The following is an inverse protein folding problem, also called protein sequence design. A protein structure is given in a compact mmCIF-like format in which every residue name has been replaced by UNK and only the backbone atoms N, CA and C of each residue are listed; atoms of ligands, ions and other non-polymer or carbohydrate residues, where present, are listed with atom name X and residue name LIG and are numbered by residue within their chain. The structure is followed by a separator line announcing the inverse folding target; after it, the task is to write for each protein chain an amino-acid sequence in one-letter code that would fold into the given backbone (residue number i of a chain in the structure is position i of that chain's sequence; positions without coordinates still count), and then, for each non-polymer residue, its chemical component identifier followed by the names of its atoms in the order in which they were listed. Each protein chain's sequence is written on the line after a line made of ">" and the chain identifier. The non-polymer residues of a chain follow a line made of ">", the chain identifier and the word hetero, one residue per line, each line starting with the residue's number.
data_IF_848999230017
#
_entry.id   IF_848999230017
#
_cell.length_a   1.000
_cell.length_b   1.000
_cell.length_c   1.000
_cell.angle_alpha   90.00
_cell.angle_beta   90.00
_cell.angle_gamma   90.00
#
_symmetry.space_group_name_H-M   'P 1'
#
loop_
_entity.id
_entity.type
_entity.pdbx_description
1 polymer ?
#
# COMPACT_ATOMS: atom_id res chain seq x y z
N UNK A 1 -0.15 24.15 32.24
CA UNK A 1 -0.02 25.33 31.00
C UNK A 1 0.89 25.46 30.04
N UNK A 2 1.28 25.05 28.57
CA UNK A 2 2.55 25.42 27.88
C UNK A 2 2.52 26.68 27.88
N UNK A 3 3.76 27.33 27.77
CA UNK A 3 4.28 29.06 27.51
C UNK A 3 5.50 29.22 26.52
N UNK A 4 4.85 29.86 25.70
CA UNK A 4 5.92 30.37 24.46
C UNK A 4 6.53 31.73 24.53
N UNK A 5 7.65 32.21 24.44
CA UNK A 5 7.91 33.06 25.06
C UNK A 5 7.82 34.13 23.76
N UNK A 6 7.32 34.11 22.64
CA UNK A 6 6.82 35.03 21.10
C UNK A 6 5.14 34.51 21.50
N UNK A 7 4.45 35.88 21.95
CA UNK A 7 2.83 36.30 21.98
C UNK A 7 2.07 35.47 20.39
N UNK A 8 2.78 35.56 19.35
CA UNK A 8 1.76 35.14 18.33
C UNK A 8 1.40 33.98 18.53
N UNK A 9 2.01 32.58 18.97
CA UNK A 9 2.04 31.34 19.33
C UNK A 9 0.69 31.14 20.18
N UNK A 10 0.45 32.21 21.57
CA UNK A 10 -0.57 32.12 22.53
C UNK A 10 -0.21 31.11 23.07
N UNK A 11 -0.97 30.34 24.43
CA UNK A 11 -0.48 30.05 25.20
C UNK A 11 -1.54 28.25 25.10
N UNK A 12 -1.44 27.08 25.31
CA UNK A 12 -2.40 25.93 24.79
C UNK A 12 -2.87 25.99 26.50
N UNK A 13 -3.93 25.76 27.31
CA UNK A 13 -4.34 25.20 28.17
C UNK A 13 -3.75 23.65 28.83
N UNK A 14 -4.18 22.88 27.55
CA UNK A 14 -4.78 21.39 27.90
C UNK A 14 -2.87 20.93 27.42
N UNK A 15 -2.29 21.04 26.23
CA UNK A 15 -1.07 20.49 25.69
C UNK A 15 -0.22 19.95 26.54
N UNK A 16 0.04 20.77 27.77
CA UNK A 16 1.14 19.91 28.68
C UNK A 16 0.69 18.71 29.50
N UNK A 17 -0.74 19.25 30.05
CA UNK A 17 -1.56 17.73 30.54
C UNK A 17 -2.03 16.62 29.93
N UNK A 18 -2.31 16.92 28.63
CA UNK A 18 -2.40 15.80 27.74
C UNK A 18 -1.18 14.95 27.76
N UNK A 19 0.06 15.43 27.58
CA UNK A 19 1.48 14.75 27.15
C UNK A 19 1.74 13.98 28.72
N UNK A 20 1.21 15.04 29.66
CA UNK A 20 1.61 14.15 31.23
C UNK A 20 0.64 12.92 31.20
N UNK A 21 -0.84 12.67 31.31
CA UNK A 21 -1.74 12.08 31.25
C UNK A 21 -1.35 10.87 30.03
N UNK A 22 -0.84 11.06 29.08
CA UNK A 22 -0.14 9.95 28.07
C UNK A 22 0.28 9.02 28.72
N UNK A 23 1.32 10.41 28.98
CA UNK A 23 3.44 9.93 29.79
C UNK A 23 2.93 8.66 31.04
N UNK A 24 1.81 8.91 31.69
CA UNK A 24 1.69 8.23 33.16
C UNK A 24 0.68 7.02 32.87
N UNK A 25 0.12 6.97 31.56
CA UNK A 25 -0.57 5.80 31.49
C UNK A 25 0.36 5.12 30.69
N UNK A 26 1.10 5.31 29.84
CA UNK A 26 2.59 4.45 29.59
C UNK A 26 3.63 4.10 30.49
N UNK A 27 3.44 4.86 31.23
CA UNK A 27 4.69 4.58 32.68
C UNK A 27 3.81 3.77 33.61
N UNK A 28 2.32 3.78 33.84
CA UNK A 28 1.87 2.58 34.43
C UNK A 28 1.95 0.94 33.89
N UNK A 29 2.45 1.11 32.63
CA UNK A 29 2.71 -0.26 31.88
C UNK A 29 3.75 -0.28 31.35
N UNK A 30 4.71 0.16 31.91
CA UNK A 30 6.11 -0.51 32.32
C UNK A 30 6.77 0.20 31.02
N UNK A 31 6.55 1.12 30.48
CA UNK A 31 7.22 2.07 29.69
C UNK A 31 8.17 2.92 30.41
N UNK A 32 9.26 3.28 29.66
CA UNK A 32 10.42 4.37 30.21
C UNK A 32 10.13 5.84 29.60
N UNK A 33 9.35 6.74 30.73
CA UNK A 33 8.42 7.64 30.10
C UNK A 33 9.57 8.81 30.65
N UNK A 34 9.84 10.00 29.51
CA UNK A 34 10.33 11.31 29.60
C UNK A 34 9.35 12.20 29.21
N UNK A 35 8.59 13.21 29.57
CA UNK A 35 8.18 14.42 30.20
C UNK A 35 9.26 15.78 29.58
N UNK A 36 9.01 16.45 28.89
CA UNK A 36 9.06 17.46 28.44
C UNK A 36 8.56 18.29 28.40
N UNK A 37 8.28 19.63 29.32
CA UNK A 37 7.63 20.72 29.53
C UNK A 37 7.69 21.98 28.56
N UNK A 38 7.19 22.75 27.43
CA UNK A 38 7.64 23.93 27.02
C UNK A 38 9.35 24.13 26.61
N UNK A 39 9.70 22.65 25.78
CA UNK A 39 11.14 22.48 24.93
C UNK A 39 11.23 23.82 24.45
N UNK A 40 12.47 24.10 25.02
CA UNK A 40 13.55 25.23 23.52
C UNK A 40 14.02 24.79 23.14
N UNK A 41 15.29 25.34 22.06
CA UNK A 41 16.31 24.37 21.52
C UNK A 41 17.27 23.88 22.21
N UNK A 42 17.86 24.39 23.40
CA UNK A 42 18.57 23.95 24.00
C UNK A 42 17.76 22.12 24.98
N UNK A 43 17.08 22.42 24.68
CA UNK A 43 16.07 21.18 25.19
C UNK A 43 15.61 20.02 24.47
N UNK A 44 15.53 20.21 23.22
CA UNK A 44 15.50 19.57 22.36
C UNK A 44 15.87 17.69 22.48
N UNK A 45 17.06 18.15 22.15
CA UNK A 45 17.75 16.55 22.88
C UNK A 45 17.43 15.53 23.64
N UNK A 46 16.76 16.47 24.98
CA UNK A 46 16.29 15.49 26.06
C UNK A 46 14.48 15.18 25.37
N UNK A 47 14.11 15.24 23.85
CA UNK A 47 12.73 14.88 23.85
C UNK A 47 13.60 14.13 23.07
N UNK A 48 14.13 13.23 22.45
CA UNK A 48 14.67 12.20 21.59
C UNK A 48 14.77 11.09 22.68
N UNK A 49 14.11 10.16 22.48
CA UNK A 49 14.06 8.75 22.87
C UNK A 49 15.19 8.46 23.60
N UNK A 50 15.52 7.76 24.94
CA UNK A 50 16.31 6.96 25.21
C UNK A 50 17.33 5.96 24.65
N UNK A 51 18.25 5.47 24.38
CA UNK A 51 18.25 4.51 23.30
C UNK A 51 18.39 3.11 24.35
N UNK A 52 18.15 2.37 23.46
CA UNK A 52 18.51 0.90 23.74
C UNK A 52 18.27 -0.28 21.95
N UNK A 53 19.24 -0.72 21.37
CA UNK A 53 19.04 -1.33 20.36
C UNK A 53 18.14 -2.41 20.63
N UNK A 54 17.78 -2.42 19.58
CA UNK A 54 16.43 -3.56 19.38
C UNK A 54 15.19 -3.11 20.11
N UNK A 55 14.36 -1.73 20.59
CA UNK A 55 13.29 -1.42 21.45
C UNK A 55 12.81 -0.61 20.56
N UNK A 56 11.40 0.29 21.05
CA UNK A 56 10.61 0.73 20.41
C UNK A 56 10.34 2.20 21.17
N UNK A 57 9.92 3.28 20.24
CA UNK A 57 10.29 4.26 20.84
C UNK A 57 8.62 4.83 20.55
N UNK A 58 7.75 5.60 21.43
CA UNK A 58 7.29 6.53 21.17
C UNK A 58 7.22 8.11 21.35
N UNK A 59 7.07 9.08 20.45
CA UNK A 59 7.38 10.08 20.95
C UNK A 59 5.73 10.93 20.33
N UNK A 60 5.55 11.54 21.58
CA UNK A 60 4.37 12.22 21.50
C UNK A 60 4.54 13.87 21.36
N UNK A 61 3.66 14.20 20.80
CA UNK A 61 4.58 16.31 20.86
C UNK A 61 2.34 16.30 20.88
N UNK A 62 2.27 17.61 21.43
CA UNK A 62 1.23 18.52 21.78
C UNK A 62 2.13 19.72 21.90
N UNK A 63 1.24 20.43 21.01
CA UNK A 63 1.79 22.02 20.58
C UNK A 63 1.56 22.53 19.25
N UNK A 64 1.78 23.74 18.98
CA UNK A 64 1.68 24.34 17.94
C UNK A 64 3.06 23.82 16.34
N UNK A 65 2.28 24.41 15.29
CA UNK A 65 3.60 23.92 13.83
C UNK A 65 3.36 24.95 13.36
N UNK A 66 4.35 25.36 12.71
CA UNK A 66 4.50 26.04 11.40
C UNK A 66 4.57 25.36 10.02
N UNK A 67 3.37 25.87 9.11
CA UNK A 67 4.13 25.37 7.86
C UNK A 67 5.07 26.39 7.08
N UNK A 68 6.21 25.75 6.95
CA UNK A 68 7.49 26.57 6.09
C UNK A 68 6.95 26.52 4.20
N UNK A 69 6.02 25.61 4.30
CA UNK A 69 5.56 25.03 2.98
C UNK A 69 4.45 23.92 2.39
N UNK A 70 4.33 23.33 1.25
CA UNK A 70 3.15 22.63 1.81
C UNK A 70 4.12 21.15 2.23
N UNK A 71 5.20 20.75 2.61
CA UNK A 71 5.83 19.81 3.24
C UNK A 71 6.61 19.92 3.82
N UNK A 72 6.80 21.33 4.37
CA UNK A 72 7.50 21.58 5.81
C UNK A 72 6.82 21.68 6.75
N UNK A 73 6.29 20.64 7.59
CA UNK A 73 5.89 20.81 8.81
C UNK A 73 7.01 21.30 9.98
N UNK A 74 7.52 22.11 10.84
CA UNK A 74 8.15 22.64 11.96
C UNK A 74 7.17 22.86 13.22
N UNK A 75 7.72 22.19 14.37
CA UNK A 75 7.32 22.26 15.56
C UNK A 75 7.65 23.24 16.57
N UNK A 76 6.52 24.23 16.62
CA UNK A 76 6.93 25.54 17.60
C UNK A 76 7.41 24.83 19.21
N UNK A 77 9.03 25.50 19.24
CA UNK A 77 9.47 25.31 20.39
C UNK A 77 9.14 26.67 21.42
N UNK A 78 9.55 26.79 22.85
CA UNK A 78 9.62 27.76 23.44
C UNK A 78 10.35 29.10 22.78
N UNK A 79 11.03 28.93 22.58
CA UNK A 79 12.25 29.98 21.86
C UNK A 79 11.84 30.53 20.46
N UNK A 80 11.04 29.91 19.39
CA UNK A 80 11.08 30.31 18.87
C UNK A 80 10.10 31.45 17.76
N UNK A 81 10.98 32.25 17.17
CA UNK A 81 10.81 33.50 16.55
C UNK A 81 9.34 33.72 16.27
N UNK A 82 9.43 35.05 16.13
CA UNK A 82 7.55 35.36 15.28
C UNK A 82 7.59 34.44 14.20
N UNK A 83 8.63 34.68 13.31
CA UNK A 83 8.37 34.36 11.59
C UNK A 83 8.51 32.73 11.82
N UNK A 84 8.72 32.04 12.31
CA UNK A 84 8.45 30.78 12.92
C UNK A 84 9.63 30.12 11.84
N UNK A 85 10.73 30.73 11.80
CA UNK A 85 11.94 30.21 10.38
C UNK A 85 12.40 29.16 11.16
N UNK A 86 13.23 28.21 10.18
CA UNK A 86 14.05 26.76 10.36
C UNK A 86 14.82 26.60 11.28
N UNK A 87 15.62 27.67 11.92
CA UNK A 87 16.47 27.83 12.95
C UNK A 87 16.10 27.47 14.04
N UNK A 88 14.60 28.31 14.30
CA UNK A 88 14.10 27.85 15.54
C UNK A 88 12.75 27.02 15.71
N UNK A 89 12.98 26.61 14.76
CA UNK A 89 12.04 24.98 14.94
C UNK A 89 12.74 24.15 14.91
N UNK A 90 11.42 22.76 15.22
CA UNK A 90 12.04 21.47 15.52
C UNK A 90 11.33 20.59 14.13
N UNK A 91 12.37 19.63 13.19
CA UNK A 91 11.45 19.14 12.10
C UNK A 91 11.12 17.79 12.71
N UNK A 92 10.18 17.21 13.15
CA UNK A 92 9.62 15.77 13.27
C UNK A 92 10.75 15.05 13.26
N UNK A 93 11.09 14.76 11.42
CA UNK A 93 11.42 14.23 11.21
C UNK A 93 13.24 13.99 11.94
N UNK A 94 14.04 14.80 12.22
CA UNK A 94 14.56 14.74 13.08
C UNK A 94 14.29 14.24 14.52
N UNK A 95 13.21 14.01 15.19
CA UNK A 95 12.61 13.58 16.38
C UNK A 95 12.93 11.49 16.03
N UNK A 96 12.37 11.19 14.84
CA UNK A 96 12.29 9.82 14.38
C UNK A 96 13.59 9.36 13.77
N UNK A 97 14.25 10.48 12.99
CA UNK A 97 15.60 9.80 12.23
C UNK A 97 16.88 9.40 13.47
N UNK A 98 16.55 10.69 14.78
CA UNK A 98 17.06 10.28 15.74
C UNK A 98 17.39 9.13 16.86
N UNK A 99 16.27 8.52 16.93
CA UNK A 99 15.38 7.42 17.35
C UNK A 99 16.14 6.72 16.57
N UNK A 100 15.92 6.35 15.26
CA UNK A 100 16.48 5.00 14.44
C UNK A 100 18.19 5.08 14.60
N UNK A 101 18.81 6.13 14.02
CA UNK A 101 19.98 6.63 14.39
C UNK A 101 20.93 5.75 15.46
N UNK A 102 20.12 5.40 16.83
CA UNK A 102 20.62 5.06 18.05
C UNK A 102 19.67 3.72 18.13
N UNK A 103 19.39 3.14 17.25
CA UNK A 103 19.18 1.39 17.35
C UNK A 103 17.64 0.78 17.50
N UNK A 104 17.11 2.23 17.73
CA UNK A 104 15.13 1.95 17.98
C UNK A 104 14.88 1.24 16.45
N UNK A 105 14.03 0.09 16.53
CA UNK A 105 13.29 -0.35 15.65
C UNK A 105 12.31 -0.27 15.09
N UNK A 106 11.73 0.39 16.29
CA UNK A 106 10.17 0.75 16.07
C UNK A 106 10.02 2.39 16.49
N UNK A 107 8.87 3.06 15.06
CA UNK A 107 8.71 4.35 16.05
C UNK A 107 7.75 4.88 15.81
N UNK A 108 7.21 5.01 17.02
CA UNK A 108 5.47 5.58 16.66
C UNK A 108 5.58 7.33 16.69
N UNK A 109 5.34 7.80 15.90
CA UNK A 109 5.45 9.47 16.54
C UNK A 109 4.13 10.17 15.94
N UNK A 110 3.36 10.61 17.40
CA UNK A 110 2.48 11.39 17.51
C UNK A 110 2.31 12.86 17.45
N UNK A 111 1.59 13.50 16.20
CA UNK A 111 1.68 14.79 16.07
C UNK A 111 -0.09 16.06 16.99
N UNK A 112 0.05 15.95 17.89
CA UNK A 112 -0.98 17.04 18.16
C UNK A 112 -0.91 18.24 18.07
N UNK A 113 -0.92 18.48 16.82
CA UNK A 113 -0.66 20.19 16.64
C UNK A 113 -1.46 20.61 15.56
N UNK A 114 -1.67 22.49 15.51
CA UNK A 114 -2.27 22.53 14.41
C UNK A 114 -1.85 23.26 13.53
N UNK A 115 -2.15 22.48 11.82
CA UNK A 115 -1.45 22.67 10.33
C UNK A 115 -0.84 21.40 10.16
N UNK A 116 -1.21 20.42 10.61
CA UNK A 116 -0.52 19.06 11.06
C UNK A 116 -0.58 18.21 9.99
N UNK A 117 -1.69 18.38 8.97
CA UNK A 117 -1.51 17.00 7.69
C UNK A 117 0.32 17.37 6.26
N UNK A 118 0.97 18.82 6.42
CA UNK A 118 2.48 19.52 5.81
C UNK A 118 3.58 18.12 6.30
N UNK A 119 3.53 17.83 7.72
CA UNK A 119 4.58 17.57 8.16
C UNK A 119 4.94 15.64 7.42
N UNK A 120 3.83 15.46 6.74
CA UNK A 120 3.88 13.91 6.46
C UNK A 120 4.57 13.68 5.35
N UNK A 121 4.83 14.28 4.06
CA UNK A 121 5.18 14.09 3.43
C UNK A 121 6.68 14.28 3.81
N UNK A 122 7.75 15.02 4.32
CA UNK A 122 9.03 14.69 5.26
C UNK A 122 9.07 13.56 5.87
N UNK A 123 7.91 13.12 6.91
CA UNK A 123 7.95 12.07 7.85
C UNK A 123 7.98 10.55 6.67
N UNK A 124 7.27 10.58 6.05
CA UNK A 124 6.86 9.93 4.96
C UNK A 124 8.75 9.71 3.83
N UNK A 125 8.66 10.33 3.52
CA UNK A 125 10.20 10.85 3.06
C UNK A 125 11.58 10.28 3.98
N UNK A 126 11.75 10.50 5.24
CA UNK A 126 12.52 9.91 6.28
C UNK A 126 12.02 8.44 6.33
N UNK A 127 10.53 8.07 6.70
CA UNK A 127 10.61 6.49 7.26
C UNK A 127 10.81 5.76 5.40
N UNK A 128 10.86 6.16 4.33
CA UNK A 128 11.98 5.48 3.47
C UNK A 128 13.01 5.47 3.01
N UNK A 129 13.72 6.41 3.97
CA UNK A 129 14.86 6.06 3.93
C UNK A 129 15.57 5.53 4.73
N UNK A 130 14.82 4.65 5.72
CA UNK A 130 15.08 3.53 7.03
C UNK A 130 15.28 2.41 6.12
N UNK A 131 16.64 2.05 5.86
CA UNK A 131 16.80 0.91 5.65
C UNK A 131 16.89 -0.26 6.81
N UNK A 132 16.74 -1.24 6.47
CA UNK A 132 16.55 -2.46 7.01
C UNK A 132 15.04 -2.83 8.07
N UNK A 133 14.75 -2.96 9.01
CA UNK A 133 13.62 -4.35 9.36
C UNK A 133 12.76 -3.75 10.26
N UNK A 134 13.04 -1.79 10.29
CA UNK A 134 12.64 -0.84 11.04
C UNK A 134 10.97 -0.36 10.63
N UNK A 135 10.55 -0.23 11.53
CA UNK A 135 9.17 0.42 11.75
C UNK A 135 8.75 1.59 11.96
N UNK A 136 8.08 2.62 10.90
CA UNK A 136 7.94 3.73 11.41
C UNK A 136 6.07 4.01 11.19
N UNK A 137 5.83 4.36 12.38
CA UNK A 137 4.03 4.41 12.20
C UNK A 137 3.89 6.45 12.47
N UNK A 138 2.82 7.39 11.98
CA UNK A 138 3.17 8.43 11.94
C UNK A 138 1.59 8.96 12.04
N UNK A 139 1.12 9.63 13.62
CA UNK A 139 -0.11 9.97 13.44
C UNK A 139 -0.10 11.42 13.51
N UNK A 140 -0.91 12.37 12.30
CA UNK A 140 -1.35 13.93 12.32
C UNK A 140 -2.63 14.00 12.96
N UNK A 141 -2.76 15.01 14.01
CA UNK A 141 -4.25 14.93 14.30
C UNK A 141 -5.49 16.02 13.68
N UNK A 142 -4.40 16.74 12.42
CA UNK A 142 -5.35 18.06 12.17
C UNK A 142 -4.75 17.49 10.78
N UNK A 143 -5.65 17.84 9.62
CA UNK A 143 -5.51 18.51 7.87
C UNK A 143 -4.68 19.59 7.79
N UNK A 144 -3.99 19.96 7.05
CA UNK A 144 -3.16 20.67 6.61
C UNK A 144 -3.80 22.59 6.89
N UNK A 145 -5.24 22.21 6.60
CA UNK A 145 -5.99 23.04 6.69
C UNK A 145 -6.99 23.26 8.04
N UNK A 146 -6.87 22.13 9.15
CA UNK A 146 -7.77 22.50 9.81
C UNK A 146 -6.56 23.06 11.37
N UNK A 147 -6.94 23.17 12.13
CA UNK A 147 -7.09 23.23 13.90
C UNK A 147 -7.56 22.18 14.87
N UNK A 148 -6.02 21.67 15.26
CA UNK A 148 -6.47 20.60 16.54
C UNK A 148 -7.87 21.07 17.54
N UNK A 149 -8.66 20.39 17.87
CA UNK A 149 -9.21 20.48 19.25
C UNK A 149 -8.48 20.29 20.25
N UNK A 150 -8.64 21.32 20.82
CA UNK A 150 -7.39 21.51 22.28
C UNK A 150 -8.06 20.06 23.07
N UNK A 151 -7.13 19.49 23.73
CA UNK A 151 -7.61 18.38 24.75
C UNK A 151 -8.54 17.01 23.88
N UNK A 152 -8.76 16.77 22.95
CA UNK A 152 -9.38 15.65 22.20
C UNK A 152 -8.21 14.68 22.21
N UNK A 153 -7.12 14.70 21.74
CA UNK A 153 -6.52 13.85 21.01
C UNK A 153 -6.23 12.78 22.39
N UNK A 154 -5.35 13.64 23.03
CA UNK A 154 -5.20 13.22 24.48
C UNK A 154 -5.67 12.60 25.39
N UNK A 155 -7.12 13.03 25.38
CA UNK A 155 -8.08 12.55 25.90
C UNK A 155 -8.55 10.90 24.94
N UNK A 156 -8.81 11.09 24.10
CA UNK A 156 -8.82 9.59 22.94
C UNK A 156 -7.95 8.95 23.05
N UNK A 157 -6.35 8.87 22.92
CA UNK A 157 -5.22 8.24 23.45
C UNK A 157 -4.87 7.63 24.35
N UNK A 158 -5.13 8.62 25.75
CA UNK A 158 -5.67 7.99 27.29
C UNK A 158 -6.21 6.85 27.45
N UNK A 159 -7.67 7.06 26.67
CA UNK A 159 -9.09 6.54 26.80
C UNK A 159 -8.27 4.74 26.25
N UNK A 160 -7.81 4.80 25.25
CA UNK A 160 -7.49 3.74 24.42
C UNK A 160 -6.16 3.15 25.04
N UNK A 161 -5.26 4.05 25.80
CA UNK A 161 -4.62 3.34 25.99
C UNK A 161 -4.70 2.66 27.79
N UNK A 162 -5.79 3.19 28.31
CA UNK A 162 -6.63 2.30 29.26
C UNK A 162 -7.58 1.49 29.39
N UNK A 163 -8.10 1.23 28.08
CA UNK A 163 -9.23 0.60 27.93
C UNK A 163 -9.08 -0.63 26.77
N UNK A 164 -8.10 0.37 26.21
CA UNK A 164 -7.92 -0.50 24.36
C UNK A 164 -9.67 -0.22 23.50
N UNK A 165 -9.70 -0.44 22.08
CA UNK A 165 -10.56 -0.47 21.25
C UNK A 165 -11.95 -0.86 21.17
N UNK A 166 -13.05 -0.56 21.22
CA UNK A 166 -14.61 -0.51 21.97
C UNK A 166 -14.61 -1.77 20.67
N UNK A 167 -15.55 -2.97 20.99
CA UNK A 167 -15.93 -3.82 20.55
C UNK A 167 -14.67 -5.07 20.33
N UNK A 168 -15.16 -6.06 19.24
CA UNK A 168 -14.03 -7.08 19.16
C UNK A 168 -13.64 -6.87 18.66
N UNK A 169 -12.35 -6.68 17.96
CA UNK A 169 -11.28 -5.88 16.97
C UNK A 169 -10.36 -7.67 16.70
N UNK A 170 -10.25 -7.66 15.41
CA UNK A 170 -9.41 -9.10 14.88
C UNK A 170 -7.53 -8.79 15.44
N UNK A 171 -7.84 -7.33 14.73
CA UNK A 171 -5.83 -7.03 15.42
C UNK A 171 -5.75 -6.62 16.99
N UNK A 172 -6.41 -6.81 17.22
CA UNK A 172 -6.52 -6.20 19.34
C UNK A 172 -6.92 -7.25 19.84
N UNK A 173 -6.62 -8.48 19.95
CA UNK A 173 -7.23 -9.49 20.49
C UNK A 173 -6.94 -9.14 21.90
N UNK A 174 -8.03 -9.71 22.63
CA UNK A 174 -8.23 -9.60 23.99
C UNK A 174 -6.48 -10.82 24.53
N UNK A 175 -6.57 -11.88 24.01
CA UNK A 175 -5.30 -12.68 24.07
C UNK A 175 -4.35 -12.59 23.86
N UNK A 176 -3.85 -11.48 22.82
CA UNK A 176 -2.38 -10.98 23.19
C UNK A 176 -2.26 -9.83 23.61
N UNK A 177 -0.60 -10.22 24.45
CA UNK A 177 -0.26 -9.73 25.71
C UNK A 177 0.29 -8.28 25.58
N UNK A 178 0.49 -8.28 23.86
CA UNK A 178 1.22 -6.84 23.14
C UNK A 178 0.05 -6.80 21.62
N UNK A 179 -0.01 -5.27 21.73
CA UNK A 179 -0.53 -4.78 20.38
C UNK A 179 0.92 -3.61 19.45
N UNK A 180 0.47 -3.73 18.45
CA UNK A 180 1.15 -3.83 16.94
C UNK A 180 0.83 -2.19 17.15
N UNK A 181 1.77 -1.16 17.08
CA UNK A 181 2.02 0.04 16.24
C UNK A 181 0.79 0.77 15.68
N UNK A 182 0.70 -0.31 14.10
CA UNK A 182 -0.30 -0.24 13.29
C UNK A 182 -1.51 -0.26 13.93
N UNK A 183 -1.91 -1.05 14.47
CA UNK A 183 -2.83 -1.68 15.02
C UNK A 183 -3.60 -0.21 16.45
N UNK A 184 -2.37 0.11 16.84
CA UNK A 184 -2.76 1.43 17.51
C UNK A 184 -3.00 2.51 16.56
N UNK A 185 -2.61 2.62 16.09
CA UNK A 185 -2.69 3.99 14.81
C UNK A 185 -4.53 3.75 14.17
N UNK A 186 -4.52 2.47 14.15
CA UNK A 186 -6.08 2.11 13.41
C UNK A 186 -6.88 2.48 14.44
N UNK A 187 -6.66 1.56 15.38
CA UNK A 187 -8.05 2.09 16.57
C UNK A 187 -7.65 3.83 16.96
N UNK A 188 -7.12 4.76 16.98
CA UNK A 188 -7.05 6.27 16.96
C UNK A 188 -7.53 6.84 16.06
N UNK A 189 -7.31 6.54 14.45
CA UNK A 189 -7.94 7.21 13.36
C UNK A 189 -9.90 6.67 13.29
N UNK A 190 -9.80 5.57 13.98
CA UNK A 190 -11.68 4.86 14.01
C UNK A 190 -12.09 5.19 15.56
N UNK A 191 -11.27 5.85 16.35
CA UNK A 191 -11.83 6.51 17.27
C UNK A 191 -11.82 8.07 17.20
N UNK A 192 -11.21 8.36 16.17
CA UNK A 192 -11.38 9.73 15.84
C UNK A 192 -12.58 10.22 15.27
N UNK A 193 -13.70 11.56 16.60
CA UNK A 193 -14.94 11.49 15.57
C UNK A 193 -14.62 12.41 14.54
N UNK A 194 -15.71 12.02 13.55
CA UNK A 194 -15.48 12.64 11.85
C UNK A 194 -16.54 13.88 12.13
N UNK A 195 -16.25 14.40 12.97
CA UNK A 195 -16.85 16.23 12.92
C UNK A 195 -16.24 16.93 11.53
N UNK A 196 -17.12 16.92 10.47
CA UNK A 196 -17.20 17.94 9.48
C UNK A 196 -15.97 18.33 8.04
N UNK A 197 -15.57 16.59 8.27
CA UNK A 197 -14.42 16.19 7.25
C UNK A 197 -12.86 16.68 8.22
N UNK A 198 -13.13 16.35 9.31
CA UNK A 198 -11.59 16.65 10.31
C UNK A 198 -11.09 14.67 10.20
N UNK A 199 -10.09 14.18 9.82
CA UNK A 199 -9.50 12.77 10.10
C UNK A 199 -8.49 13.23 10.12
N UNK A 200 -7.52 12.42 11.25
CA UNK A 200 -6.13 12.44 11.62
C UNK A 200 -5.52 11.80 10.33
N UNK A 201 -4.37 12.07 9.73
CA UNK A 201 -3.47 12.01 9.01
C UNK A 201 -2.51 10.97 9.68
N UNK A 202 -2.73 9.46 8.49
CA UNK A 202 -2.27 8.02 9.09
C UNK A 202 -0.92 7.70 8.18
N UNK A 203 0.15 7.75 8.96
CA UNK A 203 1.46 7.03 7.60
C UNK A 203 2.08 5.82 8.22
N UNK A 204 2.14 4.53 7.78
CA UNK A 204 2.74 2.85 7.96
C UNK A 204 3.68 3.12 7.52
N UNK A 205 4.82 2.71 8.18
CA UNK A 205 6.31 2.85 7.25
C UNK A 205 6.88 1.26 7.58
N UNK A 206 7.41 -0.09 6.96
CA UNK A 206 7.80 -1.10 7.45
C UNK A 206 6.96 -1.80 8.22
N UNK A 207 7.31 -2.93 8.76
CA UNK A 207 6.79 -4.24 9.30
C UNK A 207 6.72 -3.99 10.54
N UNK A 208 5.56 -3.49 11.33
CA UNK A 208 4.68 -3.53 12.49
C UNK A 208 4.90 -4.73 13.60
N UNK A 209 5.89 -4.36 14.51
CA UNK A 209 5.66 -5.25 14.97
C UNK A 209 5.09 -5.09 16.53
N UNK A 210 4.40 -6.02 17.84
CA UNK A 210 4.23 -5.55 19.09
C UNK A 210 5.25 -4.38 19.80
N UNK A 211 4.47 -3.49 20.19
CA UNK A 211 4.84 -2.04 20.30
C UNK A 211 4.45 -1.66 22.06
N UNK A 212 3.28 -1.93 22.51
CA UNK A 212 2.61 -1.23 23.62
C UNK A 212 2.08 -2.57 24.06
N UNK A 213 1.92 -2.76 25.46
CA UNK A 213 1.03 -3.39 26.64
C UNK A 213 -0.30 -3.44 25.98
N UNK A 214 -1.03 -4.66 25.67
CA UNK A 214 -2.36 -4.43 25.67
C UNK A 214 -3.22 -4.68 27.08
N UNK A 215 -4.04 -3.33 26.95
CA UNK A 215 -4.95 -3.35 28.16
C UNK A 215 -5.97 -4.72 28.28
N UNK A 216 -6.21 -4.65 27.13
CA UNK A 216 -7.38 -5.93 27.22
C UNK A 216 -6.68 -7.54 27.76
N UNK A 217 -5.54 -7.82 27.84
CA UNK A 217 -4.99 -8.91 28.07
C UNK A 217 -5.45 -9.58 28.52
N UNK A 218 -6.31 -10.63 28.61
CA UNK A 218 -6.46 -11.67 29.13
C UNK A 218 -6.00 -12.84 28.62
N UNK A 219 -5.37 -13.98 28.78
CA UNK A 219 -4.73 -15.26 29.22
C UNK A 219 -6.06 -16.53 28.90
N UNK A 220 -6.95 -16.16 29.71
CA UNK A 220 -8.51 -16.79 29.18
C UNK A 220 -8.87 -16.60 28.06
N UNK A 221 -8.67 -15.55 27.12
CA UNK A 221 -9.53 -15.29 26.20
C UNK A 221 -9.16 -16.65 24.78
N UNK A 222 -10.12 -16.74 23.92
CA UNK A 222 -9.76 -17.35 23.20
C UNK A 222 -8.65 -17.25 22.08
N UNK A 223 -7.75 -17.93 21.50
CA UNK A 223 -6.44 -17.41 20.65
C UNK A 223 -7.00 -16.94 19.70
N UNK A 224 -6.57 -15.91 18.87
CA UNK A 224 -6.72 -15.63 17.74
C UNK A 224 -6.81 -16.75 16.56
N UNK A 225 -7.22 -16.91 15.72
CA UNK A 225 -7.02 -17.73 14.41
C UNK A 225 -6.48 -16.95 13.21
N UNK A 226 -5.27 -17.19 13.13
CA UNK A 226 -3.90 -16.41 12.41
C UNK A 226 -5.03 -16.40 10.94
N UNK A 227 -5.79 -16.63 10.63
CA UNK A 227 -6.27 -16.10 9.02
C UNK A 227 -6.63 -14.25 9.14
N UNK A 228 -5.30 -13.99 8.86
CA UNK A 228 -5.22 -12.61 8.07
C UNK A 228 -4.40 -11.61 8.57
N UNK A 229 -3.66 -11.45 8.54
CA UNK A 229 -2.71 -10.45 8.94
C UNK A 229 -3.01 -8.78 8.20
N UNK A 230 -4.17 -8.79 7.20
CA UNK A 230 -4.78 -7.89 6.97
C UNK A 230 -6.05 -7.99 7.40
N UNK A 231 -6.60 -6.84 7.58
CA UNK A 231 -8.06 -7.03 8.18
C UNK A 231 -9.09 -7.92 7.20
N UNK A 232 -10.00 -8.55 7.78
CA UNK A 232 -11.58 -8.94 6.99
C UNK A 232 -12.10 -7.32 6.39
N UNK A 233 -12.26 -6.29 7.05
CA UNK A 233 -12.72 -5.30 6.54
C UNK A 233 -12.12 -4.49 5.33
N UNK A 234 -10.70 -4.48 5.78
CA UNK A 234 -9.68 -3.68 4.75
C UNK A 234 -9.61 -4.38 3.22
N UNK A 235 -9.30 -5.33 3.14
CA UNK A 235 -9.03 -6.75 2.08
C UNK A 235 -10.52 -7.12 2.07
N UNK A 236 -11.47 -6.60 2.14
CA UNK A 236 -13.37 -6.56 1.48
C UNK A 236 -13.34 -6.11 0.10
N UNK A 237 -13.27 -6.60 -0.66
CA UNK A 237 -14.31 -6.32 -1.92
C UNK A 237 -15.38 -5.65 -1.72
N UNK A 238 -16.63 -6.59 -0.87
CA UNK A 238 -17.77 -6.21 -0.47
C UNK A 238 -17.98 -4.68 0.04
N UNK A 239 -17.43 -4.59 1.46
CA UNK A 239 -16.79 -3.02 1.81
C UNK A 239 -16.48 -2.23 0.59
N UNK A 240 -15.44 -2.62 -0.07
CA UNK A 240 -15.52 -1.30 -1.16
C UNK A 240 -16.78 -1.00 -2.06
N UNK A 241 -17.42 -2.24 -2.17
CA UNK A 241 -18.22 -2.21 -3.47
C UNK A 241 -19.55 -1.10 -2.42
N UNK A 242 -20.13 -1.14 -1.87
CA UNK A 242 -20.57 -0.79 -0.84
C UNK A 242 -20.03 0.92 -0.47
N UNK A 243 -18.75 1.15 -0.26
CA UNK A 243 -18.22 2.53 -0.58
C UNK A 243 -18.30 3.66 -1.82
N UNK A 244 -18.28 2.52 -2.30
CA UNK A 244 -18.55 2.92 -3.76
C UNK A 244 -19.65 3.10 -4.18
N UNK A 245 -20.62 2.56 -3.80
CA UNK A 245 -22.41 2.92 -4.00
C UNK A 245 -22.99 4.15 -3.18
N UNK A 246 -21.86 4.38 -2.04
CA UNK A 246 -22.15 5.58 -1.35
C UNK A 246 -21.96 6.67 -1.94
N UNK A 247 -21.03 6.59 -2.84
CA UNK A 247 -20.64 7.92 -4.29
C UNK A 247 -21.81 8.41 -4.69
N UNK A 248 -21.81 9.81 -5.17
CA UNK A 248 -22.67 10.33 -6.03
C UNK A 248 -22.26 9.52 -7.59
N UNK A 249 -23.31 9.55 -8.47
CA UNK A 249 -23.47 8.49 -9.60
C UNK A 249 -21.96 8.94 -10.41
N UNK A 250 -21.97 10.58 -10.17
CA UNK A 250 -21.01 10.80 -11.72
C UNK A 250 -19.42 10.07 -11.16
N UNK A 251 -19.26 10.22 -9.56
CA UNK A 251 -17.95 10.03 -9.02
C UNK A 251 -17.76 9.16 -9.15
N UNK A 252 -18.83 7.57 -8.92
CA UNK A 252 -18.51 6.06 -9.28
C UNK A 252 -17.39 5.54 -10.31
N UNK A 253 -17.81 5.99 -11.20
CA UNK A 253 -16.46 5.84 -12.64
C UNK A 253 -15.42 6.31 -12.47
N UNK A 254 -15.12 7.59 -11.55
CA UNK A 254 -13.88 8.08 -11.27
C UNK A 254 -13.22 7.18 -10.39
N UNK A 255 -13.73 7.16 -9.09
CA UNK A 255 -13.56 6.43 -8.50
C UNK A 255 -12.72 4.84 -8.67
N UNK A 256 -13.26 3.98 -9.66
CA UNK A 256 -13.25 2.81 -10.06
C UNK A 256 -12.47 2.67 -10.74
N UNK A 257 -11.50 4.26 -11.42
CA UNK A 257 -10.73 4.48 -12.50
C UNK A 257 -9.10 4.41 -11.77
N UNK A 258 -9.65 5.34 -11.04
CA UNK A 258 -8.27 5.92 -9.99
C UNK A 258 -7.91 4.55 -9.12
N UNK A 259 -8.72 3.81 -8.34
CA UNK A 259 -8.42 2.55 -7.66
C UNK A 259 -8.07 1.60 -8.65
N UNK A 260 -8.14 1.48 -10.26
CA UNK A 260 -7.83 0.62 -11.21
C UNK A 260 -6.22 1.14 -11.19
N UNK A 261 -6.05 2.41 -11.68
CA UNK A 261 -4.69 3.16 -11.64
C UNK A 261 -3.54 2.24 -10.59
N UNK A 262 -4.09 2.51 -9.44
CA UNK A 262 -3.78 2.09 -8.45
C UNK A 262 -3.51 0.56 -7.75
N UNK A 263 -4.40 -0.11 -7.96
CA UNK A 263 -4.00 -1.79 -7.85
C UNK A 263 -2.96 -1.94 -9.31
N UNK A 264 -3.13 -1.42 -10.27
CA UNK A 264 -2.34 -1.45 -11.33
C UNK A 264 -0.83 -1.43 -10.88
N UNK A 265 -0.56 -0.55 -9.96
CA UNK A 265 1.29 0.00 -9.46
C UNK A 265 1.45 -1.67 -8.69
N UNK A 266 1.02 -2.67 -8.66
CA UNK A 266 1.41 -3.71 -8.11
C UNK A 266 2.33 -3.90 -6.80
N UNK A 267 1.51 -3.10 -5.94
CA UNK A 267 1.93 -2.74 -4.88
C UNK A 267 3.43 -1.74 -4.38
N UNK A 268 3.92 -1.35 -5.67
CA UNK A 268 4.74 -0.03 -5.80
C UNK A 268 4.36 0.97 -4.87
N UNK A 269 2.63 0.94 -5.38
CA UNK A 269 1.89 2.12 -5.27
C UNK A 269 1.67 3.20 -6.17
N UNK A 270 0.91 4.35 -5.68
CA UNK A 270 0.83 5.28 -6.71
C UNK A 270 1.35 6.27 -6.23
N UNK A 271 2.56 7.81 -6.48
CA UNK A 271 2.25 8.58 -5.73
C UNK A 271 1.21 9.82 -6.02
N UNK A 272 1.33 10.50 -5.10
CA UNK A 272 -0.22 11.43 -4.89
C UNK A 272 -0.27 12.04 -5.99
N UNK A 273 0.40 13.22 -5.86
CA UNK A 273 0.19 14.38 -6.25
C UNK A 273 1.01 14.60 -8.00
N UNK A 274 0.40 14.90 -9.04
CA UNK A 274 0.85 14.94 -10.68
C UNK A 274 1.27 13.93 -11.24
N UNK A 275 1.13 12.43 -10.30
CA UNK A 275 1.85 11.16 -10.76
C UNK A 275 0.17 10.98 -11.22
N UNK A 276 -0.56 10.35 -9.85
CA UNK A 276 -1.30 9.68 -9.87
C UNK A 276 -2.95 10.33 -11.19
N UNK A 277 -2.77 11.56 -10.96
CA UNK A 277 -3.92 12.29 -12.04
C UNK A 277 -3.41 12.06 -13.45
N UNK A 278 -2.18 12.65 -13.45
CA UNK A 278 -1.56 12.45 -14.84
C UNK A 278 -1.80 10.88 -15.55
N UNK A 279 -1.35 9.84 -14.52
CA UNK A 279 -1.54 8.52 -15.16
C UNK A 279 -2.76 8.03 -15.09
N UNK A 280 -3.72 8.52 -14.50
CA UNK A 280 -5.02 8.18 -14.65
C UNK A 280 -5.65 9.01 -15.98
N UNK A 281 -5.32 9.94 -16.13
CA UNK A 281 -5.71 10.64 -17.66
C UNK A 281 -5.19 10.14 -18.78
N UNK A 282 -4.01 9.78 -18.86
CA UNK A 282 -3.14 8.38 -19.60
C UNK A 282 -4.19 7.03 -20.03
N UNK A 283 -4.12 6.69 -18.73
CA UNK A 283 -4.91 5.65 -18.81
C UNK A 283 -6.76 5.83 -19.26
N UNK A 284 -7.17 6.74 -19.20
CA UNK A 284 -8.58 7.04 -19.08
C UNK A 284 -9.16 5.98 -20.80
N UNK A 285 -9.87 5.04 -20.12
CA UNK A 285 -10.55 4.89 -21.63
C UNK A 285 -12.24 4.93 -21.40
N UNK A 286 -12.90 4.54 -22.76
CA UNK A 286 -14.26 5.39 -22.63
C UNK A 286 -14.85 5.11 -21.67
N UNK A 287 -15.11 4.02 -20.81
CA UNK A 287 -15.78 4.01 -19.61
C UNK A 287 -16.16 5.54 -18.44
N UNK A 288 -15.21 6.37 -18.47
CA UNK A 288 -14.79 7.55 -17.91
C UNK A 288 -15.52 8.48 -18.81
N UNK A 289 -16.54 9.56 -18.07
CA UNK A 289 -16.90 10.65 -18.72
C UNK A 289 -16.22 11.70 -19.87
N UNK A 290 -16.71 11.40 -21.20
CA UNK A 290 -16.18 12.26 -22.43
C UNK A 290 -16.34 13.69 -21.75
N UNK A 291 -16.43 14.56 -21.47
CA UNK A 291 -16.41 15.36 -20.31
C UNK A 291 -15.80 15.72 -19.36
N UNK A 292 -15.00 14.90 -19.17
CA UNK A 292 -13.89 15.21 -18.30
C UNK A 292 -12.77 15.24 -18.39
N UNK A 293 -12.02 16.27 -18.34
CA UNK A 293 -10.67 16.78 -19.52
C UNK A 293 -9.65 16.02 -19.31
N UNK A 294 -9.19 16.24 -17.66
CA UNK A 294 -8.07 15.44 -17.43
C UNK A 294 -8.19 15.54 -15.86
N UNK A 295 -8.05 14.07 -15.36
CA UNK A 295 -7.68 14.44 -13.83
C UNK A 295 -6.97 15.19 -12.92
N UNK A 296 -7.37 16.17 -12.00
CA UNK A 296 -6.61 16.89 -10.80
C UNK A 296 -6.02 16.04 -9.75
N UNK A 297 -5.68 16.63 -8.91
CA UNK A 297 -5.38 16.44 -7.50
C UNK A 297 -7.56 16.11 -6.89
N UNK A 298 -7.74 17.60 -7.36
CA UNK A 298 -9.06 17.54 -6.85
C UNK A 298 -9.96 16.29 -6.51
N UNK A 299 -9.82 15.68 -8.05
CA UNK A 299 -10.49 14.51 -8.50
C UNK A 299 -10.25 13.08 -7.57
N UNK A 300 -8.30 12.89 -7.33
CA UNK A 300 -7.84 11.97 -6.37
C UNK A 300 -8.62 12.47 -4.85
N UNK A 301 -8.22 13.70 -4.46
CA UNK A 301 -9.06 13.70 -2.99
C UNK A 301 -10.35 13.44 -2.85
N UNK A 302 -11.20 13.90 -3.74
CA UNK A 302 -12.68 13.65 -3.81
C UNK A 302 -12.98 12.22 -3.48
N UNK A 303 -12.64 11.62 -4.31
CA UNK A 303 -12.67 10.30 -4.57
C UNK A 303 -11.73 9.29 -2.80
N UNK A 304 -10.35 9.69 -2.58
CA UNK A 304 -9.83 9.28 -1.83
C UNK A 304 -11.21 8.98 -0.28
N UNK A 305 -11.44 10.45 0.09
CA UNK A 305 -12.06 10.17 1.39
C UNK A 305 -13.34 9.38 1.77
N UNK A 306 -14.26 9.13 1.14
CA UNK A 306 -15.02 8.17 0.81
C UNK A 306 -14.24 6.41 0.71
N UNK A 307 -13.87 6.43 0.19
CA UNK A 307 -12.67 5.04 0.39
C UNK A 307 -11.60 4.75 0.95
N UNK A 308 -11.34 5.72 2.15
CA UNK A 308 -9.66 5.97 2.66
C UNK A 308 -9.22 4.65 3.59
N UNK A 309 -10.67 3.95 3.91
CA UNK A 309 -9.88 2.64 4.89
C UNK A 309 -9.66 1.54 3.41
N UNK A 310 -9.38 1.48 2.30
CA UNK A 310 -8.70 0.71 1.20
C UNK A 310 -7.80 0.98 0.22
N UNK A 311 -7.32 2.86 0.80
CA UNK A 311 -6.12 2.97 0.51
C UNK A 311 -5.30 3.05 1.28
N UNK A 312 -4.14 2.66 1.23
CA UNK A 312 -2.75 2.67 2.60
C UNK A 312 -2.16 3.90 1.51
N UNK A 313 -1.80 4.87 2.27
CA UNK A 313 -0.94 5.68 1.89
C UNK A 313 0.87 5.01 2.66
N UNK A 314 1.96 4.82 1.92
CA UNK A 314 3.26 4.35 1.98
C UNK A 314 4.15 5.01 1.44
N UNK A 315 5.53 5.01 1.88
CA UNK A 315 6.61 5.60 1.35
C UNK A 315 7.45 4.81 -0.24
N UNK A 316 7.83 5.27 -1.07
CA UNK A 316 8.85 5.01 -1.81
C UNK A 316 9.73 5.96 -2.46
N UNK A 317 10.87 6.00 -2.58
CA UNK A 317 11.65 7.12 -2.87
C UNK A 317 11.68 8.10 -2.62
N UNK A 318 11.48 8.63 -1.25
CA UNK A 318 11.44 9.70 -0.66
C UNK A 318 9.99 10.62 -1.25
N UNK A 319 8.80 10.02 -1.68
CA UNK A 319 7.79 10.14 -1.63
C UNK A 319 6.54 9.47 -1.18
N UNK A 320 5.20 10.20 -0.73
CA UNK A 320 4.30 9.23 -0.42
C UNK A 320 3.01 8.97 -1.59
N UNK A 321 3.22 7.42 -1.90
CA UNK A 321 2.85 6.32 -2.81
C UNK A 321 1.58 5.77 -2.26
N UNK A 322 -0.18 5.81 -2.58
CA UNK A 322 -1.11 4.83 -2.60
C UNK A 322 -1.27 3.80 -2.90
N UNK A 323 -1.52 2.62 -2.19
CA UNK A 323 -1.66 1.06 -2.52
C UNK A 323 -2.99 1.22 -2.12
N UNK A 324 -3.78 -0.25 -2.58
CA UNK A 324 -5.10 -0.89 -1.91
C UNK A 324 -4.63 -1.68 -0.56
N UNK A 325 -5.28 -1.41 -0.28
CA UNK A 325 -4.90 -2.61 1.46
C UNK A 325 -4.66 -3.83 1.60
N UNK A 326 -5.03 -4.50 0.49
CA UNK A 326 -4.72 -5.95 0.32
C UNK A 326 -4.60 -6.49 -0.92
N UNK A 327 -4.11 -7.98 -1.35
CA UNK A 327 -4.74 -8.05 -2.29
C UNK A 327 -5.73 -8.91 -3.16
N UNK A 328 -6.57 -8.96 -2.07
CA UNK A 328 -8.15 -9.36 -2.90
C UNK A 328 -8.65 -8.04 -3.41
N UNK A 329 -8.38 -7.33 -2.73
CA UNK A 329 -9.01 -5.70 -3.14
C UNK A 329 -8.48 -5.38 -4.84
N UNK A 330 -7.26 -5.55 -4.93
CA UNK A 330 -5.89 -5.81 -5.94
C UNK A 330 -7.08 -6.20 -6.78
N UNK A 331 -7.17 -7.51 -6.92
CA UNK A 331 -7.96 -8.95 -7.47
C UNK A 331 -9.10 -8.45 -7.68
N UNK A 332 -10.03 -7.78 -7.14
CA UNK A 332 -11.77 -7.46 -7.26
C UNK A 332 -11.63 -6.05 -8.18
N UNK A 333 -10.43 -5.08 -7.69
CA UNK A 333 -10.21 -3.79 -8.11
C UNK A 333 -10.12 -4.58 -10.13
N UNK A 334 -9.03 -5.12 -10.21
CA UNK A 334 -8.86 -5.37 -11.24
C UNK A 334 -9.64 -6.69 -11.75
N UNK A 335 -10.60 -7.24 -11.30
CA UNK A 335 -11.14 -8.06 -12.12
C UNK A 335 -12.24 -7.52 -13.10
N UNK A 336 -12.31 -8.23 -14.53
CA UNK A 336 -12.64 -7.30 -15.56
C UNK A 336 -12.26 -6.31 -16.09
N UNK A 337 -10.85 -6.36 -15.82
CA UNK A 337 -9.99 -4.95 -16.60
C UNK A 337 -9.36 -5.78 -17.72
N UNK A 338 -9.43 -5.60 -18.93
CA UNK A 338 -8.61 -6.15 -19.74
C UNK A 338 -7.22 -6.23 -19.82
N UNK A 339 -6.30 -6.84 -20.59
CA UNK A 339 -5.06 -6.80 -20.95
C UNK A 339 -4.13 -5.47 -20.96
N UNK A 340 -4.93 -4.38 -21.96
CA UNK A 340 -4.32 -3.21 -22.30
C UNK A 340 -4.18 -2.25 -20.61
N UNK A 341 -4.59 -2.28 -19.47
CA UNK A 341 -4.69 -1.49 -18.73
C UNK A 341 -3.22 -1.58 -17.78
N UNK A 342 -2.43 -3.10 -18.03
CA UNK A 342 -1.38 -3.82 -17.52
C UNK A 342 -0.27 -3.12 -18.83
N UNK A 343 -0.48 -3.05 -20.00
CA UNK A 343 0.81 -2.41 -21.06
C UNK A 343 0.52 -1.18 -20.98
N UNK A 344 -0.50 -0.41 -21.05
CA UNK A 344 -0.64 0.87 -20.71
C UNK A 344 -0.11 1.93 -19.78
N UNK A 345 0.38 1.29 -18.64
CA UNK A 345 0.62 1.89 -17.66
C UNK A 345 2.04 1.95 -17.77
N UNK A 346 3.09 0.71 -17.96
CA UNK A 346 4.32 1.20 -18.34
C UNK A 346 4.65 2.16 -19.36
N UNK A 347 3.96 2.09 -20.69
CA UNK A 347 3.71 3.27 -22.02
C UNK A 347 3.75 4.20 -20.86
N UNK A 348 2.62 4.40 -20.18
CA UNK A 348 1.92 5.82 -19.74
C UNK A 348 3.81 6.61 -18.96
N UNK A 349 4.41 5.17 -18.22
CA UNK A 349 5.62 5.44 -17.43
C UNK A 349 6.67 5.80 -18.08
N UNK A 350 7.36 4.94 -19.56
CA UNK A 350 7.88 5.72 -19.94
C UNK A 350 7.55 6.62 -21.21
N UNK A 351 6.16 7.22 -21.41
CA UNK A 351 6.36 8.53 -21.99
C UNK A 351 6.75 9.53 -20.57
N UNK A 352 6.31 9.74 -19.40
CA UNK A 352 6.25 10.54 -18.32
C UNK A 352 7.56 10.88 -17.98
N UNK A 353 8.43 11.95 -18.14
CA UNK A 353 9.53 12.48 -17.45
C UNK A 353 9.58 12.38 -16.40
N UNK A 354 8.68 11.99 -15.59
CA UNK A 354 8.66 11.77 -13.67
C UNK A 354 9.41 10.82 -13.96
N UNK A 355 10.87 10.89 -12.32
CA UNK A 355 12.03 10.14 -12.00
C UNK A 355 10.97 8.37 -11.66
N UNK A 356 9.72 8.87 -10.81
CA UNK A 356 9.82 8.00 -10.23
C UNK A 356 8.54 6.58 -11.02
N UNK A 357 7.98 7.13 -12.42
CA UNK A 357 7.72 6.40 -13.23
C UNK A 357 8.54 5.97 -14.10
N UNK A 358 9.44 6.39 -14.28
CA UNK A 358 10.72 5.88 -14.87
C UNK A 358 11.74 4.19 -14.12
N UNK A 359 11.59 5.00 -12.76
CA UNK A 359 12.15 3.70 -12.38
C UNK A 359 11.64 2.58 -12.34
N UNK A 360 9.94 2.52 -11.37
CA UNK A 360 9.00 1.55 -11.70
C UNK A 360 9.11 1.43 -13.26
N UNK A 361 9.14 1.55 -13.85
CA UNK A 361 8.29 1.57 -15.66
C UNK A 361 8.74 -0.33 -15.65
N UNK A 362 10.27 -0.47 -15.32
CA UNK A 362 10.55 -1.84 -15.65
C UNK A 362 10.14 -2.89 -14.55
N UNK A 363 9.84 -2.33 -13.31
CA UNK A 363 8.71 -3.13 -12.71
C UNK A 363 7.16 -3.50 -12.51
N UNK A 364 7.27 -2.67 -13.58
CA UNK A 364 5.90 -2.83 -13.86
C UNK A 364 6.18 -3.56 -14.79
N UNK A 365 6.53 -3.51 -16.02
CA UNK A 365 6.45 -3.87 -17.32
C UNK A 365 6.79 -6.21 -16.86
N UNK A 366 7.82 -6.26 -16.12
CA UNK A 366 8.06 -7.13 -15.77
C UNK A 366 6.89 -8.19 -15.00
N UNK A 367 6.05 -7.21 -13.78
CA UNK A 367 5.18 -8.04 -13.19
C UNK A 367 3.68 -7.71 -14.46
N UNK A 368 3.49 -6.94 -15.36
CA UNK A 368 2.31 -6.88 -16.20
C UNK A 368 2.83 -8.18 -17.11
N UNK A 369 3.79 -8.70 -17.64
CA UNK A 369 4.50 -9.78 -17.91
C UNK A 369 4.00 -11.24 -17.23
N UNK A 370 4.25 -10.94 -16.05
CA UNK A 370 3.80 -12.29 -14.92
C UNK A 370 2.42 -12.66 -15.11
N UNK A 371 1.81 -13.66 -15.54
CA UNK A 371 0.41 -14.14 -14.74
C UNK A 371 0.33 -14.34 -13.94
N UNK A 372 -0.88 -13.80 -13.42
CA UNK A 372 -1.46 -14.32 -12.10
C UNK A 372 -1.34 -15.60 -11.72
N UNK A 373 -1.06 -15.96 -10.40
CA UNK A 373 -0.78 -17.48 -9.58
C UNK A 373 -1.85 -18.15 -9.15
N UNK A 374 -3.10 -17.08 -9.43
CA UNK A 374 -4.50 -17.66 -8.72
C UNK A 374 -5.86 -17.57 -9.52
N UNK A 375 -5.67 -17.95 -10.93
CA UNK A 375 -6.83 -18.60 -11.25
C UNK A 375 -6.24 -20.10 -12.29
N UNK A 376 -6.77 -21.23 -11.78
CA UNK A 376 -7.20 -22.29 -12.07
C UNK A 376 -7.53 -22.36 -13.47
N UNK A 377 -6.65 -22.39 -14.38
CA UNK A 377 -7.18 -22.27 -15.89
C UNK A 377 -8.79 -23.48 -15.55
N UNK A 378 -10.06 -22.88 -15.69
CA UNK A 378 -11.28 -24.08 -15.99
C UNK A 378 -10.53 -24.61 -17.64
N UNK A 379 -10.26 -25.50 -17.61
CA UNK A 379 -9.92 -26.67 -18.57
C UNK A 379 -11.19 -26.68 -19.54
N UNK A 380 -10.91 -26.45 -21.04
CA UNK A 380 -12.19 -26.21 -21.66
C UNK A 380 -12.80 -27.89 -21.75
N UNK A 381 -13.57 -27.76 -21.41
CA UNK A 381 -14.62 -29.10 -21.86
C UNK A 381 -14.01 -29.98 -23.39
N UNK A 382 -13.52 -31.08 -23.51
CA UNK A 382 -13.30 -31.65 -24.79
C UNK A 382 -11.65 -31.60 -25.05
N UNK A 383 -10.67 -31.13 -23.62
CA UNK A 383 -9.09 -31.18 -23.70
C UNK A 383 -9.13 -32.71 -23.04
N UNK A 384 -8.74 -33.45 -23.19
CA UNK A 384 -8.01 -34.68 -22.80
C UNK A 384 -7.16 -35.12 -23.33
N UNK A 385 -6.35 -35.69 -22.56
CA UNK A 385 -4.70 -36.48 -22.84
C UNK A 385 -5.25 -37.43 -24.34
N UNK A 386 -6.42 -38.12 -24.78
CA UNK A 386 -7.18 -38.66 -25.38
C UNK A 386 -7.03 -37.81 -26.43
N UNK A 387 -7.54 -36.90 -26.50
CA UNK A 387 -7.95 -35.96 -27.59
C UNK A 387 -6.89 -35.11 -28.50
N UNK A 388 -5.62 -34.65 -27.50
CA UNK A 388 -4.60 -34.71 -28.42
C UNK A 388 -3.44 -35.76 -28.73
N UNK A 389 -3.64 -37.07 -27.91
CA UNK A 389 -3.40 -38.35 -29.28
C UNK A 389 -4.02 -38.76 -30.38
N UNK A 390 -6.14 -38.60 -30.32
CA UNK A 390 -6.60 -38.69 -31.48
C UNK A 390 -6.18 -37.35 -32.75
N UNK A 391 -5.51 -36.50 -32.00
CA UNK A 391 -5.03 -35.25 -33.11
C UNK A 391 -3.74 -35.56 -33.83
N UNK A 392 -2.50 -35.92 -32.69
CA UNK A 392 -1.49 -36.43 -33.33
C UNK A 392 -1.99 -37.35 -33.95
N UNK A 393 -2.37 -38.66 -33.86
CA UNK A 393 -2.76 -39.79 -34.88
C UNK A 393 -3.15 -38.96 -36.40
N UNK A 394 -4.38 -37.93 -36.43
CA UNK A 394 -4.93 -37.44 -37.02
C UNK A 394 -3.66 -36.96 -38.47
N UNK A 395 -2.72 -36.40 -37.63
CA UNK A 395 -1.92 -35.31 -38.71
C UNK A 395 -0.59 -37.11 -39.01
N UNK A 396 -0.60 -37.70 -38.21
CA UNK A 396 0.87 -38.53 -38.21
C UNK A 396 0.22 -39.51 -40.07
N UNK A 397 -0.98 -40.35 -39.73
CA UNK A 397 -1.67 -39.96 -40.42
C UNK A 397 -1.45 -39.50 -42.36
N UNK A 398 -1.43 -38.33 -41.91
CA UNK A 398 -1.47 -37.32 -43.04
C UNK A 398 -0.18 -37.01 -43.69
N UNK A 399 0.57 -37.48 -42.54
CA UNK A 399 2.04 -37.10 -43.55
C UNK A 399 2.37 -38.68 -43.53
N UNK A 400 1.89 -39.82 -43.68
CA UNK A 400 2.27 -40.98 -44.00
C UNK A 400 3.36 -41.53 -45.79
N UNK A 401 2.64 -40.72 -46.43
CA UNK A 401 2.77 -40.75 -47.98
C UNK A 401 3.84 -39.95 -48.42
N UNK A 402 4.30 -39.01 -47.96
CA UNK A 402 5.31 -37.98 -48.19
C UNK A 402 6.18 -37.40 -47.59
N UNK A 403 7.94 -38.50 -48.03
CA UNK A 403 9.12 -38.27 -47.57
C UNK A 403 9.64 -37.20 -47.56
N UNK A 404 8.70 -35.78 -47.92
CA UNK A 404 9.46 -34.08 -47.32
C UNK A 404 9.09 -34.44 -45.42
N UNK A 405 8.51 -34.90 -45.07
CA UNK A 405 7.90 -34.67 -43.94
C UNK A 405 8.25 -35.43 -43.04
N UNK A 406 9.69 -36.00 -43.02
CA UNK A 406 10.64 -37.02 -42.61
C UNK A 406 10.18 -36.64 -40.68
N UNK A 407 11.47 -35.39 -40.88
CA UNK A 407 11.41 -34.97 -39.55
C UNK A 407 10.39 -33.94 -38.53
N UNK A 408 9.52 -34.20 -39.04
CA UNK A 408 8.29 -33.97 -38.72
C UNK A 408 7.54 -34.66 -38.28
N UNK A 409 7.77 -36.11 -38.63
CA UNK A 409 7.06 -37.14 -38.54
C UNK A 409 7.73 -37.65 -37.15
N UNK A 410 9.57 -37.42 -36.98
CA UNK A 410 9.75 -37.88 -35.59
C UNK A 410 10.01 -37.11 -34.67
N UNK A 411 9.60 -35.54 -34.69
CA UNK A 411 9.38 -34.41 -33.89
C UNK A 411 7.52 -35.44 -32.94
N UNK A 412 6.71 -35.59 -33.81
CA UNK A 412 5.28 -36.05 -33.72
C UNK A 412 5.79 -37.15 -33.04
N UNK A 413 6.26 -38.43 -33.30
CA UNK A 413 6.46 -39.57 -32.21
C UNK A 413 7.67 -39.15 -31.13
N UNK A 414 7.98 -38.27 -31.37
CA UNK A 414 8.66 -37.66 -29.67
C UNK A 414 7.71 -37.26 -28.74
N UNK A 415 6.75 -36.55 -29.71
CA UNK A 415 5.28 -35.54 -29.04
C UNK A 415 4.69 -36.79 -28.39
N UNK A 416 4.27 -37.96 -28.69
CA UNK A 416 3.60 -38.52 -28.96
C UNK A 416 3.71 -39.36 -27.12
N UNK A 417 5.24 -39.98 -27.40
CA UNK A 417 5.87 -41.20 -26.33
C UNK A 417 5.67 -39.72 -25.37
N UNK A 418 6.36 -38.51 -25.07
CA UNK A 418 5.93 -37.74 -23.81
C UNK A 418 4.67 -37.23 -23.46
N UNK A 419 3.70 -37.32 -24.41
CA UNK A 419 1.95 -37.00 -23.73
C UNK A 419 1.90 -38.16 -23.08
N UNK A 420 1.74 -39.33 -23.43
CA UNK A 420 1.72 -40.61 -22.64
C UNK A 420 2.20 -40.83 -21.13
N UNK A 421 3.68 -39.88 -20.97
CA UNK A 421 4.42 -40.28 -20.00
C UNK A 421 3.90 -39.05 -18.76
N UNK A 422 3.88 -38.26 -19.07
CA UNK A 422 3.29 -36.64 -18.15
C UNK A 422 3.25 -35.81 -18.48
N UNK A 423 2.47 -34.51 -18.59
CA UNK A 423 2.03 -33.75 -19.00
C UNK A 423 2.83 -32.05 -18.11
N UNK A 424 4.21 -32.71 -18.80
CA UNK A 424 5.41 -31.57 -18.42
C UNK A 424 6.36 -30.91 -19.09
N UNK A 425 7.41 -30.07 -18.90
CA UNK A 425 8.11 -29.07 -19.46
C UNK A 425 9.02 -29.92 -20.25
N UNK A 426 9.00 -31.04 -20.27
CA UNK A 426 9.42 -32.16 -21.91
C UNK A 426 7.87 -31.63 -22.44
N UNK A 427 6.88 -31.77 -22.69
CA UNK A 427 5.85 -32.08 -23.53
C UNK A 427 5.49 -30.15 -23.82
N UNK A 428 6.22 -29.10 -23.31
CA UNK A 428 6.11 -27.71 -24.24
C UNK A 428 7.49 -27.41 -24.60
N UNK A 429 8.63 -28.43 -24.76
CA UNK A 429 9.88 -28.24 -25.49
C UNK A 429 9.53 -29.04 -26.61
N UNK A 430 9.32 -30.09 -26.71
CA UNK A 430 8.56 -30.88 -27.80
C UNK A 430 7.42 -30.18 -28.61
N UNK A 431 6.57 -29.10 -27.58
CA UNK A 431 5.79 -28.84 -29.06
C UNK A 431 6.55 -27.26 -29.28
N UNK A 432 7.27 -26.81 -28.93
CA UNK A 432 8.36 -25.59 -29.67
C UNK A 432 8.90 -26.15 -30.79
N UNK A 433 9.87 -27.08 -30.26
CA UNK A 433 10.12 -28.07 -31.85
C UNK A 433 9.33 -28.09 -32.53
N UNK A 434 8.40 -29.11 -32.33
CA UNK A 434 7.47 -29.30 -33.72
C UNK A 434 6.73 -28.08 -34.84
N UNK A 435 6.63 -26.63 -33.44
CA UNK A 435 5.96 -25.55 -34.38
C UNK A 435 7.33 -24.77 -35.03
N UNK A 436 8.05 -25.09 -34.50
CA UNK A 436 9.84 -24.45 -35.77
C UNK A 436 9.49 -25.37 -36.63
N UNK A 437 10.10 -26.61 -36.86
CA UNK A 437 10.26 -27.51 -37.50
C UNK A 437 8.98 -27.73 -38.82
N UNK A 438 7.47 -27.33 -38.19
CA UNK A 438 6.75 -26.99 -39.45
C UNK A 438 6.54 -25.82 -40.45
N UNK A 439 7.20 -24.47 -39.21
CA UNK A 439 7.55 -23.52 -39.44
C UNK A 439 8.33 -23.16 -41.10
N UNK A 440 9.45 -23.83 -40.77
CA UNK A 440 10.21 -23.94 -41.98
C UNK A 440 9.61 -24.52 -43.59
N UNK A 441 8.47 -25.26 -43.23
CA UNK A 441 7.64 -25.70 -43.81
C UNK A 441 6.14 -25.32 -44.70
N UNK A 442 5.83 -24.73 -43.86
CA UNK A 442 4.39 -24.04 -43.65
C UNK A 442 4.08 -23.03 -44.76
N UNK A 443 4.88 -22.71 -45.74
CA UNK A 443 4.38 -21.70 -47.13
C UNK A 443 3.47 -21.85 -47.80
N UNK A 444 3.19 -23.49 -47.99
CA UNK A 444 1.66 -23.60 -48.94
C UNK A 444 0.73 -24.66 -48.23
N UNK A 445 0.73 -25.35 -47.51
CA UNK A 445 -0.21 -26.15 -46.98
C UNK A 445 -0.98 -26.06 -45.93
N UNK A 446 -2.37 -25.47 -45.66
CA UNK A 446 -3.21 -25.40 -45.12
C UNK A 446 -3.74 -26.55 -43.88
N UNK A 447 -2.94 -27.33 -44.42
CA UNK A 447 -3.76 -28.42 -43.23
C UNK A 447 -2.26 -28.54 -42.31
N UNK A 448 -1.46 -28.40 -42.75
CA UNK A 448 -0.30 -28.16 -41.53
C UNK A 448 -0.34 -26.74 -40.73
N UNK A 449 -0.82 -25.68 -41.52
CA UNK A 449 -1.16 -24.40 -40.85
C UNK A 449 -2.19 -24.59 -39.57
N UNK A 450 -3.32 -25.56 -39.61
CA UNK A 450 -4.43 -25.85 -39.55
C UNK A 450 -3.54 -26.68 -37.89
N UNK A 451 -2.84 -27.69 -37.95
CA UNK A 451 -1.79 -28.42 -37.60
C UNK A 451 -1.36 -27.56 -35.98
N UNK A 452 -0.57 -27.19 -36.67
CA UNK A 452 0.11 -25.56 -35.90
C UNK A 452 -0.60 -24.86 -35.30
N UNK A 453 -1.91 -24.45 -35.65
CA UNK A 453 -2.90 -23.09 -35.14
C UNK A 453 -3.51 -24.09 -33.90
N UNK A 454 -3.94 -25.39 -33.80
CA UNK A 454 -4.03 -26.56 -32.68
C UNK A 454 -3.16 -26.58 -31.55
N UNK A 455 -1.83 -27.27 -32.05
CA UNK A 455 -0.42 -27.34 -31.49
C UNK A 455 -0.49 -26.40 -30.41
N UNK A 456 -0.22 -24.81 -31.09
CA UNK A 456 0.14 -23.57 -30.24
C UNK A 456 -0.66 -23.58 -29.37
N UNK A 457 -2.14 -23.14 -29.88
CA UNK A 457 -3.39 -23.78 -28.87
C UNK A 457 -3.09 -24.41 -27.63
N UNK A 458 -2.85 -25.83 -27.85
CA UNK A 458 -2.38 -26.24 -26.78
C UNK A 458 -1.65 -26.02 -25.74
N UNK A 459 -0.40 -25.44 -26.10
CA UNK A 459 1.07 -25.01 -25.82
C UNK A 459 1.08 -23.45 -24.70
N UNK A 460 -0.13 -22.99 -25.27
CA UNK A 460 -0.65 -21.64 -24.67
C UNK A 460 -1.67 -22.32 -23.18
N UNK A 461 -2.28 -23.17 -23.72
CA UNK A 461 -2.89 -23.32 -22.03
C UNK A 461 -2.20 -24.25 -21.31
N UNK A 462 -1.00 -25.34 -21.47
CA UNK A 462 -0.23 -25.70 -20.70
C UNK A 462 0.97 -24.66 -19.93
#
# INVERSE_FOLDING_TARGET
>A
MSGYDCERYGKLGRAAADVQEVGAELARRGAAVRVVSDPDRAGVPSVAPASSQGTTALVYWAGHAVAGGQTDLRLVLRDTDEAGSPRWTLDPARLTGGALARGVRQVLLVLDTCHDGTAIPNVAALASKVDGPSWVGVLATAQPYEQALEGQFGRIFTDLLRHGPDGVRPHWSAYDAAVRGVDVLRALAERWPVYAGRQPWVGSFGTSLPMLVNPRHDPAAPPRTLAGAAGPGDDDPAALDRALAELPKADRAVARHLLRVAASAFGAGVPARDVWPRLASVLRNDEVRADLDDYTDADVARVLEPIARHVLVSGADGRAVYRLAGPRLVAHVLAGTGARYRVDLAAAAARGDDPYLRRYAEAHRARALRRPVSATPRRPAGLTVAGLSTTIAAVERRLTDDPAYEDLRDALATLADTVEGSASRHTRDALDHLAAAARSRAESDAALTAALAALTRYRDLL
#
